data_IF_983008343697
#
_entry.id   IF_983008343697
#
_cell.length_a   1.000
_cell.length_b   1.000
_cell.length_c   1.000
_cell.angle_alpha   90.00
_cell.angle_beta   90.00
_cell.angle_gamma   90.00
#
_symmetry.space_group_name_H-M   'P 1'
#
loop_
_entity.id
_entity.type
_entity.pdbx_description
1 polymer ?
#
# COMPACT_ATOMS: atom_id res chain seq x y z
N UNK A 1 -1.32 -1.23 -15.73
CA UNK A 1 -0.71 -0.60 -14.65
C UNK A 1 0.58 -0.49 -14.34
N UNK A 2 1.44 -0.01 -14.77
CA UNK A 2 3.18 0.12 -14.44
C UNK A 2 3.08 0.53 -13.37
N UNK A 3 4.42 -0.28 -12.66
CA UNK A 3 5.25 0.07 -11.16
C UNK A 3 5.14 1.64 -10.31
N UNK A 4 4.97 2.81 -11.44
CA UNK A 4 5.27 3.68 -10.96
C UNK A 4 3.88 4.38 -10.64
N UNK A 5 2.51 3.83 -11.36
CA UNK A 5 1.43 4.24 -11.37
C UNK A 5 0.88 3.54 -9.58
N UNK A 6 1.36 2.59 -9.17
CA UNK A 6 1.43 1.49 -8.30
C UNK A 6 1.71 2.52 -6.93
N UNK A 7 3.19 2.78 -7.56
CA UNK A 7 3.56 3.38 -5.98
C UNK A 7 3.51 4.31 -6.27
N UNK A 8 2.74 5.34 -6.89
CA UNK A 8 2.19 6.45 -6.76
C UNK A 8 0.91 6.64 -6.13
N UNK A 9 0.23 5.46 -6.73
CA UNK A 9 -1.27 5.18 -5.27
C UNK A 9 -0.84 4.77 -4.50
N UNK A 10 0.17 3.81 -4.14
CA UNK A 10 0.36 3.45 -2.36
C UNK A 10 1.08 4.43 -1.67
N UNK A 11 2.23 5.69 -2.10
CA UNK A 11 2.26 6.66 -1.45
C UNK A 11 1.64 7.69 -1.52
N UNK A 12 0.30 7.64 -2.21
CA UNK A 12 -0.66 9.01 -1.74
C UNK A 12 -1.43 8.28 -0.83
N UNK A 13 -2.32 6.89 -0.79
CA UNK A 13 -2.90 6.36 0.17
C UNK A 13 -1.88 6.15 1.56
N UNK A 14 -0.97 6.23 1.40
CA UNK A 14 0.27 5.92 2.87
C UNK A 14 -0.18 7.42 3.11
N UNK A 15 0.54 8.39 2.84
CA UNK A 15 0.39 9.96 3.26
C UNK A 15 -1.10 10.35 3.34
N UNK A 16 -2.02 9.81 3.10
CA UNK A 16 -3.23 9.82 3.75
C UNK A 16 -3.74 9.07 4.88
N UNK A 17 -3.44 8.12 5.50
CA UNK A 17 -3.43 7.43 6.30
C UNK A 17 -2.69 8.42 7.22
N UNK A 18 -1.34 8.42 7.36
CA UNK A 18 -0.32 9.62 8.35
C UNK A 18 -1.44 11.09 8.59
N UNK A 19 -1.68 11.42 7.43
CA UNK A 19 -2.67 13.04 7.89
C UNK A 19 -3.90 12.85 8.70
N UNK A 20 -4.55 11.43 8.27
CA UNK A 20 -5.29 11.10 8.96
C UNK A 20 -5.58 11.32 10.15
N UNK A 21 -4.32 10.47 10.56
CA UNK A 21 -4.11 10.22 12.09
C UNK A 21 -3.03 10.60 12.60
N UNK A 22 -2.80 12.52 12.17
CA UNK A 22 -2.54 13.60 12.59
C UNK A 22 -0.42 13.75 12.77
N UNK A 23 -0.18 12.71 11.83
CA UNK A 23 1.37 12.49 11.49
C UNK A 23 1.54 13.36 10.12
N UNK A 24 2.56 14.11 9.86
CA UNK A 24 2.59 14.84 8.56
C UNK A 24 2.74 13.64 7.37
N UNK A 25 2.46 14.44 6.10
CA UNK A 25 3.28 13.56 4.67
C UNK A 25 4.30 13.58 4.40
N UNK A 26 5.16 12.68 4.24
CA UNK A 26 6.52 12.26 3.83
C UNK A 26 6.81 11.51 2.80
N UNK A 27 7.93 12.03 2.19
CA UNK A 27 8.46 11.17 1.12
C UNK A 27 8.32 9.97 1.42
N UNK A 28 7.72 8.80 0.65
CA UNK A 28 7.67 7.70 0.79
C UNK A 28 8.93 6.97 -0.06
N UNK A 29 9.81 5.79 0.43
CA UNK A 29 10.41 5.47 -0.63
C UNK A 29 10.45 3.70 -0.20
N UNK A 30 10.98 3.13 -1.60
CA UNK A 30 10.48 1.63 -1.79
C UNK A 30 11.66 1.11 -0.30
N UNK A 31 12.62 1.00 0.24
CA UNK A 31 12.79 0.73 1.52
C UNK A 31 12.08 0.97 2.87
N UNK A 32 11.33 2.24 2.77
CA UNK A 32 10.86 2.22 4.02
C UNK A 32 9.65 1.01 4.59
N UNK A 33 9.54 0.77 5.50
CA UNK A 33 9.27 -0.27 6.59
C UNK A 33 7.96 0.57 7.32
N UNK A 34 6.65 -0.20 7.12
CA UNK A 34 5.57 0.17 7.15
C UNK A 34 5.49 0.58 8.70
N UNK A 35 5.61 -0.65 9.79
CA UNK A 35 5.90 -0.46 10.71
C UNK A 35 6.73 -0.19 11.79
N UNK A 36 8.06 0.14 11.21
CA UNK A 36 9.17 0.77 11.52
C UNK A 36 9.54 2.32 10.96
N UNK A 37 9.46 2.42 10.13
CA UNK A 37 10.08 3.56 9.56
C UNK A 37 9.25 5.03 9.14
N UNK A 38 8.28 4.13 8.87
CA UNK A 38 6.63 5.15 8.54
C UNK A 38 5.82 5.15 10.17
N UNK A 39 6.13 4.05 11.14
CA UNK A 39 5.20 3.84 12.44
C UNK A 39 4.25 3.68 11.92
N UNK A 40 3.33 3.07 11.26
CA UNK A 40 2.01 2.48 10.96
C UNK A 40 1.51 1.51 11.88
N UNK A 41 0.53 1.85 12.40
CA UNK A 41 0.54 0.38 13.40
C UNK A 41 -0.84 -0.52 12.43
N UNK A 42 -1.36 -1.48 13.05
CA UNK A 42 -2.49 -2.40 13.04
C UNK A 42 -3.74 -1.64 12.32
N UNK A 43 -4.32 -0.73 12.87
CA UNK A 43 -4.95 0.09 12.64
C UNK A 43 -4.89 0.85 11.29
N UNK A 44 -4.13 1.83 11.11
CA UNK A 44 -3.24 2.25 10.20
C UNK A 44 -3.02 1.30 8.93
N UNK A 45 -2.84 0.07 8.73
CA UNK A 45 -2.12 -0.53 7.97
C UNK A 45 -4.02 -1.27 7.00
N UNK A 46 -4.85 -1.03 8.05
CA UNK A 46 -5.99 -1.92 7.64
C UNK A 46 -6.79 -0.54 6.69
N UNK A 47 -6.89 0.46 7.00
CA UNK A 47 -7.08 1.74 6.49
C UNK A 47 -6.17 1.64 5.49
N UNK A 48 -5.25 1.31 5.40
CA UNK A 48 -4.42 1.89 3.94
C UNK A 48 -4.72 0.62 2.93
N UNK A 49 -5.00 -0.88 3.59
CA UNK A 49 -5.24 -1.52 2.51
C UNK A 49 -6.82 -1.62 2.00
N UNK A 50 -7.51 -0.97 3.05
CA UNK A 50 -9.15 -0.67 2.36
C UNK A 50 -8.73 0.33 1.35
N UNK A 51 -7.70 1.74 1.55
CA UNK A 51 -7.79 2.59 0.82
C UNK A 51 -7.21 2.62 -0.61
N UNK A 52 -6.36 1.39 -0.33
CA UNK A 52 -5.32 0.95 -2.24
C UNK A 52 -7.12 0.08 -2.70
N UNK A 53 -7.41 -1.13 -1.91
CA UNK A 53 -8.82 -1.46 -2.41
C UNK A 53 -9.88 -0.48 -3.27
N UNK A 54 -10.03 0.40 -2.64
CA UNK A 54 -10.55 1.71 -3.21
C UNK A 54 -10.39 2.73 -4.53
N UNK A 55 -8.61 2.28 -4.89
CA UNK A 55 -7.95 3.27 -5.04
C UNK A 55 -6.95 2.51 -6.28
N UNK A 56 -7.02 1.05 -6.29
CA UNK A 56 -7.06 0.47 -7.07
C UNK A 56 -7.68 -0.93 -7.50
N UNK A 57 -8.78 -1.17 -6.88
CA UNK A 57 -10.26 -1.75 -7.28
C UNK A 57 -9.51 -3.23 -7.14
N UNK A 58 -8.39 -3.88 -6.53
CA UNK A 58 -7.94 -5.09 -6.09
C UNK A 58 -8.00 -4.85 -4.36
N UNK A 59 -8.13 -6.41 -3.62
CA UNK A 59 -7.75 -6.50 -2.32
C UNK A 59 -6.65 -8.08 -2.39
N UNK A 60 -5.26 -8.10 -2.80
CA UNK A 60 -4.21 -9.32 -2.34
C UNK A 60 -3.92 -10.15 -1.39
N UNK A 61 -4.79 -9.50 0.10
CA UNK A 61 -5.05 -10.33 1.04
C UNK A 61 -5.65 -10.99 1.38
N UNK A 62 -7.43 -10.36 0.66
CA UNK A 62 -8.09 -11.10 0.70
C UNK A 62 -8.13 -12.88 -0.04
N UNK A 63 -6.85 -12.71 -0.89
CA UNK A 63 -6.72 -13.97 -1.42
C UNK A 63 -5.30 -14.46 -0.56
N UNK A 64 -5.20 -14.42 0.29
CA UNK A 64 -4.44 -15.10 1.05
C UNK A 64 -3.03 -14.50 0.50
N UNK A 65 -2.70 -13.40 0.47
CA UNK A 65 -1.50 -13.04 0.02
C UNK A 65 -0.58 -12.81 1.39
N UNK A 66 0.85 -13.02 1.88
CA UNK A 66 1.86 -12.94 2.61
C UNK A 66 1.40 -11.60 2.94
N UNK A 67 1.72 -11.42 4.35
CA UNK A 67 2.07 -9.78 4.85
C UNK A 67 3.16 -9.50 4.35
N UNK A 68 3.63 -8.17 4.18
CA UNK A 68 4.00 -7.21 3.71
C UNK A 68 4.93 -6.35 4.39
N UNK A 69 6.48 -6.16 4.60
CA UNK A 69 6.71 -4.88 5.84
C UNK A 69 7.55 -3.79 5.38
N UNK A 70 7.80 -4.41 4.03
CA UNK A 70 8.21 -2.91 3.28
C UNK A 70 6.80 -2.16 1.94
N UNK A 71 7.31 -0.81 2.14
CA UNK A 71 6.50 -0.21 0.84
C UNK A 71 6.71 -0.59 -0.63
N UNK A 72 8.33 -1.11 -0.73
CA UNK A 72 8.21 -2.08 -2.03
C UNK A 72 7.82 -3.12 -2.38
N UNK A 73 7.47 -4.49 -1.46
CA UNK A 73 6.87 -5.09 -1.24
C UNK A 73 5.39 -5.16 -1.01
N UNK A 74 4.85 -4.09 -0.75
CA UNK A 74 3.64 -3.41 -0.94
C UNK A 74 3.20 -3.19 -2.51
N UNK A 75 4.15 -2.69 -3.30
CA UNK A 75 4.11 -2.29 -4.45
C UNK A 75 4.14 -3.52 -5.17
N UNK A 76 4.89 -4.36 -4.91
CA UNK A 76 5.30 -5.32 -6.01
C UNK A 76 3.70 -6.40 -5.71
N UNK A 77 3.11 -5.88 -4.37
CA UNK A 77 1.95 -7.34 -4.23
C UNK A 77 0.74 -6.65 -5.18
N UNK A 78 0.53 -5.29 -4.75
CA UNK A 78 -0.70 -4.54 -5.35
C UNK A 78 0.01 -4.79 -7.21
N UNK A 79 0.68 -5.00 -7.81
CA UNK A 79 1.17 -4.93 -9.27
C UNK A 79 1.01 -5.88 -9.79
N UNK A 80 1.33 -7.23 -8.94
CA UNK A 80 1.09 -8.57 -9.03
C UNK A 80 -0.42 -8.83 -9.04
N UNK A 81 -0.77 -8.38 -8.02
CA UNK A 81 -2.97 -8.64 -7.97
C UNK A 81 -3.47 -7.79 -9.15
N UNK A 82 -3.33 -6.26 -9.37
CA UNK A 82 -3.87 -5.56 -11.01
C UNK A 82 -3.28 -7.47 -11.78
N UNK A 83 -2.16 -7.19 -11.88
CA UNK A 83 -1.52 -8.26 -13.63
C UNK A 83 -2.56 -9.35 -13.08
N UNK A 84 -2.50 -9.75 -12.36
CA UNK A 84 -3.95 -11.30 -12.14
C UNK A 84 -5.18 -11.25 -12.70
N UNK A 85 -5.82 -9.71 -12.03
CA UNK A 85 -6.99 -9.31 -11.98
C UNK A 85 -7.52 -9.11 -13.60
N UNK A 86 -6.50 -8.23 -14.20
CA UNK A 86 -6.73 -8.02 -15.71
C UNK A 86 -6.39 -9.15 -16.31
N UNK A 87 -5.83 -10.51 -16.23
CA UNK A 87 -5.67 -11.42 -17.25
C UNK A 87 -6.59 -12.70 -16.81
N UNK A 88 -7.52 -12.34 -16.35
CA UNK A 88 -8.75 -13.07 -15.38
C UNK A 88 -10.05 -12.81 -16.57
#
# INVERSE_FOLDING_TARGET
MNVEEVQSAVATVINRVLTDSGRPATTIQPDDTLTGTLGLDSLDLAVLVVGLEQSLGVDPFRAGAQPVRSVGELVELYRSALAAKDGA
#
